data_IF_566180526516
#
_entry.id   IF_566180526516
#
_cell.length_a   1.000
_cell.length_b   1.000
_cell.length_c   1.000
_cell.angle_alpha   90.00
_cell.angle_beta   90.00
_cell.angle_gamma   90.00
#
_symmetry.space_group_name_H-M   'P 1'
#
loop_
_entity.id
_entity.type
_entity.pdbx_description
1 polymer ?
#
# COMPACT_ATOMS: atom_id res chain seq x y z
N UNK A 1 0.45 5.87 -24.77
CA UNK A 1 -0.05 6.85 -26.20
C UNK A 1 -0.45 8.09 -25.89
N UNK A 2 -1.91 7.37 -25.18
CA UNK A 2 -2.34 9.27 -25.36
C UNK A 2 -1.97 10.30 -23.63
N UNK A 3 -1.71 9.54 -22.34
CA UNK A 3 -1.13 10.08 -21.24
C UNK A 3 -0.07 10.99 -22.09
N UNK A 4 1.16 10.36 -22.88
CA UNK A 4 2.52 11.27 -23.13
C UNK A 4 2.24 12.38 -23.81
N UNK A 5 0.94 12.92 -24.75
CA UNK A 5 0.77 13.37 -25.43
C UNK A 5 -0.01 14.62 -24.46
N UNK A 6 -0.98 14.13 -23.40
CA UNK A 6 -1.60 14.73 -22.61
C UNK A 6 -0.42 15.95 -21.51
N UNK A 7 0.46 15.04 -21.12
CA UNK A 7 2.05 15.26 -20.39
C UNK A 7 2.49 16.41 -21.19
N UNK A 8 2.60 16.28 -22.24
CA UNK A 8 3.36 17.07 -23.06
C UNK A 8 3.55 18.86 -23.17
N UNK A 9 1.79 18.96 -22.84
CA UNK A 9 1.42 20.52 -22.76
C UNK A 9 2.56 21.23 -21.23
N UNK A 10 2.88 20.37 -20.67
CA UNK A 10 2.96 20.93 -19.29
C UNK A 10 4.63 21.28 -19.72
N UNK A 11 5.63 22.26 -18.53
CA UNK A 11 7.05 22.22 -18.70
C UNK A 11 7.90 21.78 -17.78
N UNK A 12 6.89 21.33 -16.73
CA UNK A 12 7.68 19.99 -16.23
C UNK A 12 6.58 18.84 -15.54
N UNK A 13 7.30 17.65 -14.69
CA UNK A 13 6.54 16.85 -14.15
C UNK A 13 6.76 16.00 -13.14
N UNK A 14 6.40 16.16 -11.67
CA UNK A 14 6.75 15.72 -10.77
C UNK A 14 6.08 14.43 -10.14
N UNK A 15 7.71 13.79 -9.66
CA UNK A 15 6.93 12.40 -9.47
C UNK A 15 7.60 11.99 -8.41
N UNK A 16 6.72 11.39 -7.74
CA UNK A 16 7.06 11.21 -5.98
C UNK A 16 7.36 10.15 -5.90
N UNK A 17 8.75 9.95 -6.73
CA UNK A 17 9.84 8.17 -6.33
C UNK A 17 10.98 9.14 -6.00
N UNK A 18 12.61 8.28 -5.92
CA UNK A 18 13.65 8.60 -5.94
C UNK A 18 13.91 8.49 -6.99
N UNK A 19 15.20 9.69 -7.15
CA UNK A 19 15.52 10.12 -8.40
C UNK A 19 16.84 8.69 -9.12
N UNK A 20 17.40 7.91 -7.93
CA UNK A 20 18.05 7.02 -8.28
C UNK A 20 17.62 5.35 -7.53
N UNK A 21 18.32 4.71 -8.18
CA UNK A 21 18.22 3.57 -7.72
C UNK A 21 18.92 3.36 -6.25
N UNK A 22 18.02 2.71 -5.52
CA UNK A 22 16.96 1.56 -5.69
C UNK A 22 15.62 2.82 -5.60
N UNK A 23 14.50 2.80 -6.99
CA UNK A 23 13.46 3.06 -6.98
C UNK A 23 12.32 2.46 -7.13
N UNK A 24 10.84 3.10 -6.44
CA UNK A 24 10.09 2.52 -6.09
C UNK A 24 9.39 1.91 -7.82
N UNK A 25 9.64 2.65 -8.56
CA UNK A 25 8.30 2.20 -9.98
C UNK A 25 9.50 2.48 -10.89
N UNK A 26 10.20 2.08 -11.32
CA UNK A 26 11.54 1.69 -12.19
C UNK A 26 10.81 1.89 -13.06
N UNK A 27 10.52 1.26 -14.34
CA UNK A 27 10.23 1.68 -15.91
C UNK A 27 9.30 2.17 -15.96
N UNK A 28 8.35 2.11 -14.81
CA UNK A 28 6.48 3.54 -14.63
C UNK A 28 7.26 4.68 -14.48
N UNK A 29 8.09 4.93 -13.50
CA UNK A 29 7.79 6.47 -13.38
C UNK A 29 9.57 6.99 -13.75
N UNK A 30 10.32 6.42 -14.35
CA UNK A 30 11.59 6.41 -14.70
C UNK A 30 11.85 6.22 -16.24
N UNK A 31 11.39 7.43 -17.52
CA UNK A 31 11.56 7.20 -18.72
C UNK A 31 12.24 8.02 -19.41
N UNK A 32 13.49 7.12 -20.01
CA UNK A 32 14.47 7.93 -21.41
C UNK A 32 13.82 8.77 -21.98
N UNK A 33 13.00 8.84 -22.39
CA UNK A 33 12.10 9.00 -23.55
C UNK A 33 11.09 10.19 -23.68
N UNK A 34 11.65 11.62 -22.97
CA UNK A 34 10.59 12.48 -22.87
C UNK A 34 11.52 13.40 -22.72
N UNK A 35 10.83 15.14 -23.30
CA UNK A 35 11.73 16.19 -23.52
C UNK A 35 10.89 17.01 -21.76
N UNK A 36 10.00 16.38 -21.52
CA UNK A 36 9.68 17.47 -20.06
C UNK A 36 11.02 17.24 -19.07
N UNK A 37 11.38 18.47 -18.46
CA UNK A 37 11.94 18.39 -16.93
C UNK A 37 10.97 17.23 -16.02
N UNK A 38 11.66 16.26 -15.62
CA UNK A 38 11.04 15.65 -14.57
C UNK A 38 11.47 15.84 -13.55
N UNK A 39 11.21 16.00 -12.19
CA UNK A 39 11.49 16.00 -10.95
C UNK A 39 11.30 15.15 -9.87
N UNK A 40 12.23 14.46 -9.11
CA UNK A 40 11.83 13.66 -8.19
C UNK A 40 11.52 14.12 -7.12
N UNK A 41 10.72 13.60 -6.03
CA UNK A 41 10.30 14.49 -4.84
C UNK A 41 10.56 13.56 -4.15
N UNK A 42 11.20 12.27 -4.06
CA UNK A 42 11.19 11.56 -3.00
C UNK A 42 9.81 10.76 -2.88
N UNK A 43 9.68 9.41 -1.93
CA UNK A 43 8.33 9.07 -1.75
C UNK A 43 7.58 10.17 -0.96
N UNK A 44 6.14 10.13 -0.98
CA UNK A 44 5.40 10.52 -0.49
C UNK A 44 4.62 9.88 0.60
N UNK A 45 4.69 10.38 1.72
CA UNK A 45 3.51 10.19 2.85
C UNK A 45 2.99 10.73 3.68
N UNK A 46 1.42 10.82 3.58
CA UNK A 46 0.75 10.97 5.03
C UNK A 46 1.15 10.68 6.25
N UNK A 47 1.43 9.67 6.30
CA UNK A 47 1.73 8.91 7.31
C UNK A 47 3.26 9.17 7.95
N UNK A 48 3.03 9.43 9.27
CA UNK A 48 4.58 9.81 9.69
C UNK A 48 5.29 8.29 10.55
N UNK A 49 6.36 8.33 10.70
CA UNK A 49 7.22 6.97 11.37
C UNK A 49 7.77 7.17 12.64
N UNK A 50 6.73 6.78 13.78
CA UNK A 50 6.89 7.00 15.35
C UNK A 50 7.19 6.02 15.83
N UNK A 51 7.96 5.67 16.98
CA UNK A 51 8.41 4.69 17.32
C UNK A 51 7.03 4.35 18.77
N UNK A 52 6.86 3.46 18.35
CA UNK A 52 5.89 2.51 18.96
C UNK A 52 5.98 1.30 19.48
N UNK A 53 5.74 0.62 20.81
CA UNK A 53 5.65 -0.69 21.16
C UNK A 53 4.66 -1.74 19.58
N UNK A 54 5.32 -2.86 19.39
CA UNK A 54 4.56 -3.20 18.25
C UNK A 54 3.44 -4.21 18.95
N UNK A 55 2.21 -3.65 18.53
CA UNK A 55 1.02 -4.86 19.25
C UNK A 55 0.30 -5.92 18.32
N UNK A 56 0.84 -5.61 16.82
CA UNK A 56 0.37 -6.71 15.96
C UNK A 56 1.27 -7.04 15.07
N UNK A 57 1.77 -8.51 14.93
CA UNK A 57 2.25 -9.19 13.93
C UNK A 57 2.17 -9.32 12.74
N UNK A 58 0.55 -8.59 12.47
CA UNK A 58 0.46 -8.44 11.11
C UNK A 58 -0.51 -7.81 11.27
N UNK A 59 -0.61 -6.82 9.95
CA UNK A 59 -1.42 -5.64 9.64
C UNK A 59 -1.84 -6.45 8.00
N UNK A 60 -3.04 -6.63 8.27
CA UNK A 60 -3.70 -6.74 6.98
C UNK A 60 -4.19 -5.71 6.60
N UNK A 61 -4.17 -4.99 4.84
CA UNK A 61 -5.08 -3.45 4.80
C UNK A 61 -5.03 -3.93 3.42
N UNK A 62 -6.67 -3.97 2.77
CA UNK A 62 -7.14 -3.93 1.70
C UNK A 62 -7.80 -3.05 1.06
N UNK A 63 -7.87 -2.65 0.01
CA UNK A 63 -8.26 -1.91 -0.99
C UNK A 63 -8.23 -2.30 -2.71
N UNK A 64 -8.89 -1.61 -2.82
CA UNK A 64 -9.00 -1.80 -4.54
C UNK A 64 -10.82 -2.34 -5.11
N UNK A 65 -10.85 -2.42 -6.03
CA UNK A 65 -12.82 -2.61 -7.02
C UNK A 65 -13.00 -3.70 -6.39
N UNK A 66 -14.37 -3.53 -5.96
CA UNK A 66 -15.05 -5.14 -6.08
C UNK A 66 -15.09 -5.78 -7.36
N UNK A 67 -15.55 -7.25 -7.74
CA UNK A 67 -15.59 -8.06 -6.39
C UNK A 67 -14.24 -8.80 -5.96
N UNK A 68 -13.06 -8.25 -6.56
CA UNK A 68 -11.59 -8.81 -6.13
C UNK A 68 -11.13 -8.14 -4.84
N UNK A 69 -11.66 -7.13 -4.14
CA UNK A 69 -11.20 -7.20 -2.41
C UNK A 69 -12.26 -7.73 -1.56
N UNK A 70 -13.20 -8.13 -2.18
CA UNK A 70 -14.35 -9.31 -1.12
C UNK A 70 -13.63 -10.35 -1.45
N UNK A 71 -13.38 -11.31 -2.96
CA UNK A 71 -12.41 -12.70 -3.13
C UNK A 71 -11.43 -12.71 -2.16
N UNK A 72 -10.84 -11.58 -2.06
CA UNK A 72 -9.21 -11.35 -1.41
C UNK A 72 -9.47 -11.51 0.03
N UNK A 73 -10.34 -10.54 0.93
CA UNK A 73 -10.97 -10.62 2.22
C UNK A 73 -10.97 -12.04 2.36
N UNK A 74 -12.09 -12.78 1.50
CA UNK A 74 -13.09 -14.47 1.94
C UNK A 74 -11.38 -15.03 2.38
N UNK A 75 -10.88 -15.26 1.25
CA UNK A 75 -9.36 -15.96 1.61
C UNK A 75 -8.71 -15.69 2.11
N UNK A 76 -8.35 -14.76 2.50
CA UNK A 76 -7.52 -14.43 3.87
C UNK A 76 -8.24 -14.36 5.07
N UNK A 77 -9.33 -14.70 5.32
CA UNK A 77 -10.73 -14.97 6.67
C UNK A 77 -10.23 -16.38 6.89
N UNK A 78 -9.74 -17.32 5.46
CA UNK A 78 -9.73 -18.83 5.67
C UNK A 78 -7.79 -18.96 6.15
N UNK A 79 -7.28 -18.22 5.10
CA UNK A 79 -5.71 -18.34 5.41
C UNK A 79 -5.13 -18.14 6.64
N UNK A 80 -6.02 -17.25 7.32
CA UNK A 80 -5.31 -16.45 8.95
C UNK A 80 -5.87 -17.18 9.67
N UNK A 81 -6.56 -17.74 9.99
CA UNK A 81 -6.97 -18.59 11.05
C UNK A 81 -5.86 -19.45 12.16
N UNK A 82 -5.26 -20.17 10.95
CA UNK A 82 -3.98 -20.63 11.93
C UNK A 82 -3.25 -20.16 12.29
N UNK A 83 -3.13 -18.72 11.78
CA UNK A 83 -1.34 -17.84 12.04
C UNK A 83 -1.57 -17.54 13.63
N UNK A 84 -0.01 -17.67 13.79
CA UNK A 84 -0.03 -17.34 15.26
C UNK A 84 0.61 -16.43 15.74
N UNK A 85 0.14 -15.35 16.61
CA UNK A 85 0.14 -13.69 16.70
C UNK A 85 -0.99 -12.71 16.32
N UNK A 86 -0.78 -11.58 17.08
CA UNK A 86 -2.04 -10.59 16.56
C UNK A 86 -2.68 -9.97 15.38
N UNK A 87 -3.48 -10.25 14.76
CA UNK A 87 -3.55 -9.26 13.46
C UNK A 87 -4.40 -8.28 13.61
N UNK A 88 -3.78 -7.19 12.67
CA UNK A 88 -5.04 -5.96 12.89
C UNK A 88 -5.45 -6.28 11.41
N UNK A 89 -7.04 -6.23 11.18
CA UNK A 89 -7.53 -6.65 9.39
C UNK A 89 -8.38 -5.10 9.30
N UNK A 90 -7.75 -4.24 8.17
CA UNK A 90 -8.35 -3.40 8.16
C UNK A 90 -9.48 -3.52 6.66
N UNK A 91 -10.33 -3.77 6.61
CA UNK A 91 -11.51 -4.39 5.41
C UNK A 91 -11.49 -3.48 4.11
N UNK A 92 -11.28 -1.93 4.34
CA UNK A 92 -11.07 -0.95 3.15
C UNK A 92 -13.16 -0.84 3.19
N UNK A 93 -13.74 -1.65 3.88
CA UNK A 93 -15.13 -1.10 3.61
C UNK A 93 -15.89 0.23 4.05
N UNK A 94 -16.23 1.48 3.10
CA UNK A 94 -16.50 2.75 4.03
C UNK A 94 -18.14 2.30 4.40
N UNK A 95 -18.43 2.74 4.96
CA UNK A 95 -19.87 3.10 6.05
C UNK A 95 -19.79 4.42 7.07
N UNK A 96 -21.17 4.80 7.20
CA UNK A 96 -21.53 5.52 7.64
C UNK A 96 -20.50 5.10 9.23
N UNK A 97 -20.81 4.41 9.68
CA UNK A 97 -20.02 3.75 11.31
C UNK A 97 -18.46 3.34 11.38
N UNK A 98 -17.66 3.50 12.46
CA UNK A 98 -16.53 2.40 12.01
C UNK A 98 -16.99 1.48 13.30
N UNK A 99 -16.79 0.20 12.64
CA UNK A 99 -17.13 -1.31 13.18
C UNK A 99 -15.99 -1.78 13.09
N UNK A 100 -15.62 -2.57 14.69
CA UNK A 100 -15.10 -3.13 14.88
C UNK A 100 -14.98 -4.17 15.36
N UNK A 101 -14.82 -5.51 14.89
CA UNK A 101 -15.45 -7.21 15.31
C UNK A 101 -14.02 -7.74 15.64
N UNK A 102 -13.76 -8.80 16.62
CA UNK A 102 -12.48 -9.39 17.49
C UNK A 102 -13.44 -11.17 16.86
N UNK A 103 -12.56 -11.79 16.27
CA UNK A 103 -12.50 -13.01 15.94
C UNK A 103 -11.10 -14.03 16.37
N UNK A 104 -10.97 -14.41 17.98
CA UNK A 104 -9.91 -14.86 18.24
C UNK A 104 -8.59 -13.92 18.16
N UNK A 105 -7.72 -13.75 17.52
CA UNK A 105 -6.35 -12.90 17.81
C UNK A 105 -6.28 -12.13 16.45
N UNK A 106 -7.58 -12.25 15.58
CA UNK A 106 -7.86 -11.40 14.46
C UNK A 106 -8.79 -9.71 14.90
N UNK A 107 -8.35 -9.01 15.08
CA UNK A 107 -9.03 -7.79 15.10
C UNK A 107 -9.50 -6.97 13.56
N UNK A 108 -10.65 -6.86 12.82
CA UNK A 108 -11.45 -6.51 11.95
C UNK A 108 -12.26 -5.21 12.11
N UNK A 109 -11.22 -4.69 11.56
CA UNK A 109 -11.61 -2.99 11.31
C UNK A 109 -12.35 -3.06 9.56
N UNK A 110 -13.69 -2.46 10.05
CA UNK A 110 -14.35 -1.84 8.01
C UNK A 110 -13.33 -0.80 7.35
N UNK A 111 -13.16 0.13 8.37
CA UNK A 111 -12.14 1.10 7.92
C UNK A 111 -11.36 1.90 8.82
N UNK A 112 -10.13 2.91 8.51
CA UNK A 112 -9.19 3.58 9.45
C UNK A 112 -9.43 4.64 8.86
N UNK A 113 -9.36 5.83 9.93
CA UNK A 113 -9.14 6.63 9.21
C UNK A 113 -7.54 7.44 9.27
N UNK A 114 -7.19 8.26 8.85
CA UNK A 114 -5.56 8.80 8.74
C UNK A 114 -4.36 8.82 10.04
N UNK A 115 -5.14 8.48 11.26
CA UNK A 115 -4.63 8.76 12.44
C UNK A 115 -4.59 7.15 13.25
N UNK A 116 -5.82 6.35 13.40
CA UNK A 116 -5.56 4.88 13.20
C UNK A 116 -4.97 4.21 12.47
N UNK A 117 -4.89 4.83 11.19
CA UNK A 117 -3.63 3.60 10.02
C UNK A 117 -2.14 4.12 10.42
N UNK A 118 -1.93 5.56 10.42
CA UNK A 118 -0.68 5.75 10.87
C UNK A 118 0.27 5.08 12.42
N UNK A 119 -1.23 4.93 13.27
CA UNK A 119 -0.84 4.30 14.90
C UNK A 119 -0.73 2.74 13.98
N UNK A 120 -1.77 2.35 13.80
CA UNK A 120 -1.68 1.02 13.44
C UNK A 120 -0.45 0.38 13.06
N UNK A 121 0.36 0.96 11.18
CA UNK A 121 0.95 0.60 10.53
C UNK A 121 2.62 0.54 11.41
N UNK A 122 2.20 1.65 12.51
CA UNK A 122 3.77 2.12 13.64
C UNK A 122 3.48 1.08 14.73
N UNK A 123 2.34 0.59 14.91
CA UNK A 123 2.21 -0.53 16.07
C UNK A 123 2.63 -2.07 15.12
N UNK A 124 2.80 -2.56 13.91
CA UNK A 124 2.69 -3.20 13.09
C UNK A 124 3.76 -4.02 12.92
N UNK A 125 3.95 -5.13 12.78
CA UNK A 125 5.52 -5.98 12.17
C UNK A 125 5.42 -5.81 10.91
N UNK A 126 4.99 -7.10 10.33
CA UNK A 126 4.90 -6.77 8.70
C UNK A 126 3.30 -6.21 8.97
N UNK A 127 3.34 -5.94 7.34
CA UNK A 127 1.79 -5.59 6.80
C UNK A 127 1.88 -6.30 5.19
N UNK A 128 0.43 -6.86 5.12
CA UNK A 128 -0.03 -7.66 3.92
C UNK A 128 -0.77 -7.02 3.10
N UNK A 129 -0.56 -6.40 2.08
CA UNK A 129 -1.52 -5.61 1.16
C UNK A 129 -1.63 -5.68 -0.36
N UNK A 130 -2.32 -4.69 -0.65
CA UNK A 130 -1.93 -5.01 -2.30
C UNK A 130 -1.33 -3.63 -2.57
N UNK A 131 -0.23 -3.95 -3.88
CA UNK A 131 0.78 -3.13 -3.94
C UNK A 131 0.68 -1.84 -4.75
N UNK A 132 -0.31 -1.41 -4.55
CA UNK A 132 -0.92 0.09 -4.72
C UNK A 132 0.41 1.60 -4.69
N UNK A 133 0.58 2.06 -5.64
CA UNK A 133 1.68 3.02 -5.74
C UNK A 133 1.57 4.06 -4.46
N UNK A 134 0.46 3.84 -3.87
CA UNK A 134 0.44 4.79 -2.74
C UNK A 134 0.74 4.12 -1.54
N UNK A 135 0.08 3.09 -1.16
CA UNK A 135 0.82 2.15 -0.15
C UNK A 135 2.65 1.65 -0.04
N UNK A 136 3.07 1.32 -1.49
CA UNK A 136 4.57 1.14 -1.72
C UNK A 136 4.94 2.25 -0.93
N UNK A 137 4.56 3.91 -1.34
CA UNK A 137 5.05 4.71 -0.73
C UNK A 137 4.71 5.24 0.45
N UNK A 138 3.81 4.79 1.55
CA UNK A 138 3.42 4.25 2.84
C UNK A 138 4.44 3.73 3.40
N UNK A 139 4.64 2.48 2.87
CA UNK A 139 5.68 1.42 3.49
C UNK A 139 6.72 2.00 3.24
N UNK A 140 7.16 2.28 2.23
CA UNK A 140 8.73 2.81 2.47
C UNK A 140 9.03 4.01 3.15
N UNK A 141 8.37 5.68 3.64
CA UNK A 141 8.22 6.30 4.45
C UNK A 141 8.38 6.00 6.10
N UNK A 142 7.24 5.04 6.31
CA UNK A 142 7.31 4.23 7.55
C UNK A 142 8.58 3.14 7.65
N UNK A 143 9.27 2.61 6.87
CA UNK A 143 10.68 1.70 6.74
C UNK A 143 9.89 0.21 7.72
N UNK A 144 8.54 -0.28 6.85
CA UNK A 144 7.93 -1.44 6.83
C UNK A 144 7.99 -2.41 6.84
N UNK A 145 8.33 -3.61 6.43
CA UNK A 145 8.58 -4.98 5.64
C UNK A 145 6.95 -5.39 5.38
N UNK A 146 6.91 -6.15 4.21
CA UNK A 146 5.79 -6.01 3.77
C UNK A 146 5.34 -7.09 2.79
N UNK A 147 4.43 -7.68 2.42
CA UNK A 147 3.81 -8.88 2.05
C UNK A 147 2.81 -8.37 0.94
N UNK A 148 3.07 -8.83 -0.50
CA UNK A 148 2.22 -7.98 -1.23
C UNK A 148 1.31 -9.10 -2.19
N UNK A 149 -0.43 -8.70 -2.53
CA UNK A 149 -1.30 -9.68 -2.94
C UNK A 149 -1.50 -8.84 -4.43
N UNK A 150 -0.54 -8.67 -5.39
CA UNK A 150 -1.37 -7.44 -6.45
C UNK A 150 -2.54 -8.23 -7.00
N UNK A 151 -3.54 -6.87 -7.29
CA UNK A 151 -5.03 -7.40 -7.95
C UNK A 151 -4.42 -8.30 -9.51
N UNK A 152 -5.32 -9.58 -9.65
CA UNK A 152 -4.91 -10.11 -10.81
C UNK A 152 -5.21 -8.82 -11.90
N UNK A 153 -4.66 -8.81 -13.16
CA UNK A 153 -4.78 -8.01 -13.90
C UNK A 153 -4.48 -6.72 -14.04
N UNK A 154 -4.35 -6.31 -13.09
CA UNK A 154 -3.53 -4.83 -12.74
C UNK A 154 -1.85 -4.92 -12.79
N UNK A 155 -1.45 -4.70 -14.04
CA UNK A 155 -0.36 -4.42 -14.96
C UNK A 155 0.54 -3.83 -13.87
N UNK A 156 0.29 -2.63 -13.19
CA UNK A 156 1.01 -1.68 -12.17
C UNK A 156 1.38 -2.24 -11.33
N UNK A 157 0.82 -2.99 -10.34
CA UNK A 157 0.52 -3.51 -8.75
C UNK A 157 1.36 -4.95 -9.30
N UNK A 158 1.29 -5.59 -10.69
CA UNK A 158 1.97 -6.95 -10.54
C UNK A 158 2.96 -6.93 -10.57
N UNK A 159 3.75 -5.91 -11.67
CA UNK A 159 4.73 -5.15 -11.51
C UNK A 159 5.88 -4.69 -10.24
N UNK A 160 4.83 -3.72 -9.55
CA UNK A 160 5.70 -3.09 -8.01
C UNK A 160 5.80 -4.47 -7.38
N UNK A 161 4.88 -5.40 -7.39
CA UNK A 161 4.85 -6.43 -6.28
C UNK A 161 6.26 -7.45 -6.48
N UNK A 162 6.72 -7.55 -8.10
CA UNK A 162 7.74 -8.42 -8.15
C UNK A 162 9.27 -7.75 -8.40
N UNK A 163 8.91 -6.12 -8.15
CA UNK A 163 10.20 -5.05 -8.10
C UNK A 163 10.66 -4.88 -6.99
N UNK A 164 9.51 -4.88 -6.02
CA UNK A 164 10.00 -4.42 -4.87
C UNK A 164 10.43 -5.65 -3.84
N UNK A 165 11.32 -5.17 -3.09
CA UNK A 165 11.54 -6.43 -2.09
C UNK A 165 11.83 -5.12 -0.75
N UNK A 166 10.96 -5.34 0.34
CA UNK A 166 10.58 -4.93 1.65
C UNK A 166 10.62 -6.05 2.91
#
# INVERSE_FOLDING_TARGET
MLHTMAIRKFTECWVPDFKKKPNLTGRLGHTSRTRLRIQYLGPLSRLKKEKLPVRNDLMVILSGPEPQRTMLEDLLRSELQSFKGNISFVRGVMQSERITEIEGNITYHNFMQSEELQRTFNESKTVLCRSGYTTVMDLCCLGKSAFFIPTPGQYEQEYLAKKILF
#
